data_IF_526760960138
#
_entry.id   IF_526760960138
#
_cell.length_a   1.000
_cell.length_b   1.000
_cell.length_c   1.000
_cell.angle_alpha   90.00
_cell.angle_beta   90.00
_cell.angle_gamma   90.00
#
_symmetry.space_group_name_H-M   'P 1'
#
loop_
_entity.id
_entity.type
_entity.pdbx_description
1 polymer ?
#
# COMPACT_ATOMS: atom_id res chain seq x y z
N UNK A 1 -37.78 -44.78 24.66
CA UNK A 1 -37.25 -46.55 24.45
C UNK A 1 -36.22 -46.39 23.22
N UNK A 2 -34.96 -45.89 23.19
CA UNK A 2 -34.09 -46.46 23.96
C UNK A 2 -33.82 -48.30 23.48
N UNK A 3 -33.32 -48.58 21.97
CA UNK A 3 -32.14 -49.22 22.67
C UNK A 3 -31.33 -49.77 21.02
N UNK A 4 -30.38 -49.67 20.80
CA UNK A 4 -29.29 -49.53 19.87
C UNK A 4 -27.61 -49.57 20.64
N UNK A 5 -27.66 -50.75 20.87
CA UNK A 5 -26.55 -51.41 21.60
C UNK A 5 -24.95 -51.38 21.00
N UNK A 6 -23.73 -50.62 22.34
CA UNK A 6 -22.35 -50.96 22.55
C UNK A 6 -21.90 -50.35 21.16
N UNK A 7 -21.23 -48.85 21.62
CA UNK A 7 -19.48 -48.89 21.07
C UNK A 7 -18.78 -50.14 21.21
N UNK A 8 -17.99 -50.40 20.58
CA UNK A 8 -16.70 -50.80 20.39
C UNK A 8 -15.88 -50.03 19.43
N UNK A 9 -14.47 -50.32 20.57
CA UNK A 9 -13.46 -49.10 20.22
C UNK A 9 -12.82 -49.96 19.15
N UNK A 10 -12.24 -48.87 18.35
CA UNK A 10 -11.61 -48.84 16.93
C UNK A 10 -9.87 -48.29 17.32
N UNK A 11 -9.21 -48.71 18.03
CA UNK A 11 -7.96 -47.82 18.08
C UNK A 11 -6.89 -47.92 16.97
N UNK A 12 -7.04 -46.69 16.44
CA UNK A 12 -6.02 -46.70 15.49
C UNK A 12 -6.19 -45.76 13.78
N UNK A 13 -5.67 -44.57 13.99
CA UNK A 13 -4.42 -44.56 12.80
C UNK A 13 -5.41 -43.11 11.93
N UNK A 14 -4.85 -42.04 12.34
CA UNK A 14 -4.30 -40.62 11.64
C UNK A 14 -5.27 -40.92 9.92
N UNK A 15 -6.09 -39.78 9.37
CA UNK A 15 -5.84 -38.44 9.51
C UNK A 15 -7.26 -37.48 9.24
N UNK A 16 -7.19 -36.58 10.34
CA UNK A 16 -8.28 -35.70 9.94
C UNK A 16 -7.24 -34.71 8.82
N UNK A 17 -7.27 -35.10 7.73
CA UNK A 17 -7.18 -34.17 6.56
C UNK A 17 -8.23 -32.76 6.34
N UNK A 18 -7.94 -32.13 7.37
CA UNK A 18 -8.25 -30.57 7.23
C UNK A 18 -6.53 -30.02 6.38
N UNK A 19 -6.38 -29.57 5.49
CA UNK A 19 -5.76 -28.40 4.60
C UNK A 19 -5.08 -28.43 3.40
N UNK A 20 -6.13 -27.92 2.99
CA UNK A 20 -5.50 -26.62 1.86
C UNK A 20 -6.09 -25.10 2.12
N UNK A 21 -5.48 -24.74 2.60
CA UNK A 21 -5.92 -23.36 2.71
C UNK A 21 -5.64 -22.43 1.25
N UNK A 22 -5.89 -22.13 0.50
CA UNK A 22 -5.61 -21.07 -0.42
C UNK A 22 -5.43 -19.63 0.61
N UNK A 23 -4.36 -19.82 1.90
CA UNK A 23 -3.35 -18.93 1.97
C UNK A 23 -2.82 -17.59 0.97
N UNK A 24 -2.95 -16.33 0.72
CA UNK A 24 -1.87 -15.43 0.55
C UNK A 24 -1.52 -15.57 1.31
N UNK A 25 0.07 -16.20 1.90
CA UNK A 25 1.11 -15.96 2.90
C UNK A 25 1.57 -14.52 2.81
N UNK A 26 0.58 -13.91 3.88
CA UNK A 26 0.87 -11.73 4.07
C UNK A 26 2.43 -12.81 5.26
N UNK A 27 2.71 -13.92 5.47
CA UNK A 27 3.65 -13.83 6.87
C UNK A 27 5.02 -14.12 5.78
N UNK A 28 6.48 -12.90 6.53
CA UNK A 28 7.64 -12.79 6.34
C UNK A 28 7.95 -14.31 6.73
N UNK A 29 7.62 -15.73 6.77
CA UNK A 29 8.46 -16.86 7.27
C UNK A 29 8.03 -17.70 6.29
N UNK A 30 7.59 -17.87 4.99
CA UNK A 30 7.33 -18.82 4.11
C UNK A 30 8.25 -18.59 3.16
N UNK A 31 9.56 -18.04 3.23
CA UNK A 31 10.93 -18.38 2.84
C UNK A 31 11.11 -19.54 2.91
N UNK A 32 10.50 -20.83 2.40
CA UNK A 32 10.99 -22.01 2.02
C UNK A 32 11.69 -22.22 1.09
N UNK A 33 13.14 -21.75 1.26
CA UNK A 33 14.11 -21.56 0.21
C UNK A 33 13.92 -22.07 -1.34
N UNK A 34 13.58 -21.45 -1.84
CA UNK A 34 13.37 -21.33 -3.17
C UNK A 34 14.28 -20.41 -3.45
N UNK A 35 15.81 -20.49 -3.33
CA UNK A 35 16.58 -19.42 -3.85
C UNK A 35 15.80 -18.81 -4.43
N UNK A 36 15.95 -17.38 -4.41
CA UNK A 36 15.51 -16.33 -5.38
C UNK A 36 16.46 -16.21 -6.65
N UNK A 37 17.76 -16.73 -6.41
CA UNK A 37 18.71 -16.90 -7.65
C UNK A 37 18.94 -18.06 -7.93
N UNK A 38 18.34 -19.71 -7.30
CA UNK A 38 18.77 -21.01 -7.53
C UNK A 38 20.10 -21.29 -6.95
N UNK A 39 21.19 -20.81 -6.72
CA UNK A 39 22.33 -20.62 -6.87
C UNK A 39 22.64 -21.56 -5.32
N UNK A 40 24.17 -22.02 -4.38
CA UNK A 40 24.31 -22.29 -3.21
C UNK A 40 24.46 -21.52 -2.15
N UNK A 41 24.66 -19.94 -2.38
CA UNK A 41 24.97 -18.99 -1.41
C UNK A 41 23.40 -18.19 -1.46
N UNK A 42 23.40 -17.43 -0.11
CA UNK A 42 22.85 -16.00 0.07
C UNK A 42 23.58 -15.17 -0.79
N UNK A 43 23.01 -14.10 -1.73
CA UNK A 43 23.71 -12.69 -2.16
C UNK A 43 22.43 -11.47 -2.14
N UNK A 44 22.97 -10.43 -1.70
CA UNK A 44 23.00 -9.41 -1.61
C UNK A 44 22.52 -8.13 -2.60
N UNK A 45 21.55 -7.80 -2.88
CA UNK A 45 21.36 -6.84 -3.90
C UNK A 45 20.61 -6.77 -4.71
N UNK A 46 20.74 -8.95 -4.63
CA UNK A 46 19.84 -9.02 -6.05
C UNK A 46 18.48 -8.79 -5.81
N UNK A 47 17.61 -8.67 -7.06
CA UNK A 47 16.05 -8.12 -7.07
C UNK A 47 15.42 -9.11 -6.67
N UNK A 48 14.47 -8.86 -5.79
CA UNK A 48 13.51 -9.81 -5.26
C UNK A 48 11.74 -9.31 -5.72
N UNK A 49 11.08 -10.15 -6.56
CA UNK A 49 9.84 -9.78 -6.60
C UNK A 49 8.28 -10.98 -5.63
N UNK A 50 7.87 -10.15 -5.25
CA UNK A 50 6.85 -10.42 -3.99
C UNK A 50 5.07 -11.09 -5.29
N UNK A 51 4.35 -11.86 -4.23
CA UNK A 51 2.80 -11.50 -5.21
C UNK A 51 2.19 -10.46 -5.34
N UNK A 52 2.25 -9.42 -4.69
CA UNK A 52 2.11 -7.99 -5.01
C UNK A 52 2.65 -7.17 -6.09
N UNK A 53 3.20 -8.06 -7.00
CA UNK A 53 4.09 -7.24 -8.58
C UNK A 53 5.30 -6.22 -8.13
N UNK A 54 5.59 -6.02 -6.82
CA UNK A 54 6.76 -5.09 -5.98
C UNK A 54 8.02 -6.17 -6.36
N UNK A 55 8.93 -5.01 -6.66
CA UNK A 55 10.24 -5.23 -7.03
C UNK A 55 11.07 -4.79 -5.44
N UNK A 56 11.87 -5.45 -4.71
CA UNK A 56 12.85 -5.20 -3.83
C UNK A 56 14.19 -5.66 -3.62
N UNK A 57 14.79 -5.60 -2.74
CA UNK A 57 16.34 -6.62 -2.81
C UNK A 57 16.55 -7.13 -1.35
N UNK A 58 16.90 -8.25 -2.10
CA UNK A 58 17.34 -9.41 -0.77
C UNK A 58 18.76 -8.91 0.26
N UNK A 59 18.45 -8.88 0.99
CA UNK A 59 19.40 -8.44 1.97
C UNK A 59 19.37 -9.62 3.34
N UNK A 60 20.66 -10.41 3.57
CA UNK A 60 21.08 -11.43 3.75
C UNK A 60 21.15 -11.83 5.29
N UNK A 61 20.87 -11.19 6.37
CA UNK A 61 21.02 -11.79 8.03
C UNK A 61 20.94 -12.74 8.59
N UNK A 62 21.88 -13.14 9.12
CA UNK A 62 21.85 -14.90 10.00
C UNK A 62 22.21 -15.83 9.54
N UNK A 63 21.72 -16.05 7.73
CA UNK A 63 21.91 -17.17 6.95
C UNK A 63 20.13 -17.08 6.29
N UNK A 64 19.71 -16.31 6.98
CA UNK A 64 18.23 -15.86 6.34
C UNK A 64 18.09 -14.87 5.11
N UNK A 65 17.51 -15.38 3.60
CA UNK A 65 17.14 -14.05 3.21
C UNK A 65 15.96 -13.32 3.08
N UNK A 66 15.79 -12.16 3.45
CA UNK A 66 14.77 -11.50 3.59
C UNK A 66 14.62 -10.75 1.90
N UNK A 67 13.12 -10.52 1.37
CA UNK A 67 13.54 -9.40 0.58
C UNK A 67 13.37 -8.06 1.49
N UNK A 68 14.17 -6.70 1.38
CA UNK A 68 13.59 -5.56 1.57
C UNK A 68 12.55 -4.61 0.60
N UNK A 69 11.68 -4.59 0.61
CA UNK A 69 11.24 -3.67 0.08
C UNK A 69 10.88 -2.03 0.36
N UNK A 70 10.74 -1.21 -0.90
CA UNK A 70 10.76 0.01 -0.68
C UNK A 70 9.17 0.40 0.45
N UNK A 71 9.67 1.81 0.69
CA UNK A 71 8.50 2.22 1.41
C UNK A 71 7.53 2.58 0.21
N UNK A 72 5.95 2.51 0.75
CA UNK A 72 4.86 2.78 0.08
C UNK A 72 4.84 4.29 -0.95
N UNK A 73 4.80 4.25 -2.04
CA UNK A 73 4.72 5.68 -3.01
C UNK A 73 3.17 5.59 -3.29
N UNK A 74 2.67 6.89 -3.49
CA UNK A 74 0.98 7.35 -3.64
C UNK A 74 0.89 7.07 -5.17
N UNK A 75 0.79 5.50 -5.52
CA UNK A 75 0.41 5.11 -6.77
C UNK A 75 -0.81 4.46 -7.04
N UNK A 76 -1.27 3.63 -6.14
CA UNK A 76 -2.92 2.87 -5.94
C UNK A 76 -1.82 1.35 -5.93
N UNK A 77 -1.29 0.97 -5.43
CA UNK A 77 -0.08 -0.20 -5.08
C UNK A 77 0.39 -0.38 -4.02
N UNK A 78 0.23 -1.53 -3.68
CA UNK A 78 0.67 -1.79 -2.53
C UNK A 78 2.38 -2.55 -2.40
N UNK A 79 3.21 -1.51 -2.66
CA UNK A 79 4.60 -1.24 -2.76
C UNK A 79 5.43 -2.16 -1.93
N UNK A 80 5.00 -1.82 -0.42
CA UNK A 80 5.60 -3.13 0.46
C UNK A 80 4.95 -4.11 0.98
N UNK A 81 4.33 -4.86 0.12
CA UNK A 81 2.82 -5.79 0.28
C UNK A 81 2.84 -6.29 1.35
N UNK A 82 2.37 -5.36 2.37
CA UNK A 82 1.80 -5.41 3.78
C UNK A 82 0.36 -6.14 3.62
N UNK A 83 -0.44 -5.65 2.29
CA UNK A 83 -1.76 -5.73 2.49
C UNK A 83 -2.93 -4.18 2.04
N UNK A 84 -2.24 -3.73 3.03
CA UNK A 84 -2.60 -1.97 3.10
C UNK A 84 -2.02 -1.57 1.39
N UNK A 85 -2.65 -0.30 0.99
CA UNK A 85 -2.26 0.51 -0.09
C UNK A 85 -2.21 1.67 0.35
N UNK A 86 -1.05 2.69 -0.28
CA UNK A 86 -0.73 3.78 0.26
C UNK A 86 -0.77 4.15 1.44
N UNK A 87 -0.51 3.60 2.58
CA UNK A 87 -0.56 3.69 3.96
C UNK A 87 0.63 4.19 4.34
N UNK A 88 0.62 4.41 5.37
CA UNK A 88 2.27 5.42 6.42
C UNK A 88 3.12 6.66 5.35
N UNK A 89 2.36 7.04 4.16
CA UNK A 89 2.57 8.47 3.31
C UNK A 89 2.58 9.55 4.13
N UNK A 90 3.38 9.99 4.94
CA UNK A 90 3.34 11.31 5.19
C UNK A 90 2.89 12.43 4.15
N UNK A 91 1.98 13.67 4.81
CA UNK A 91 1.29 14.70 4.10
C UNK A 91 2.94 15.24 3.68
N UNK A 92 2.46 15.98 2.64
CA UNK A 92 3.55 16.93 1.91
C UNK A 92 3.07 18.44 1.82
N UNK A 93 4.18 18.90 2.10
CA UNK A 93 3.77 20.82 1.90
C UNK A 93 3.48 21.05 0.44
N UNK A 94 2.61 21.44 -0.12
CA UNK A 94 2.70 22.15 -1.59
C UNK A 94 2.23 23.76 -1.21
N UNK A 95 2.24 24.60 -3.11
CA UNK A 95 2.07 25.86 -2.99
C UNK A 95 1.52 26.23 -3.86
N UNK A 96 0.13 26.67 -3.55
CA UNK A 96 -1.26 27.28 -4.67
C UNK A 96 -1.21 28.74 -4.68
N UNK A 97 -2.03 29.05 -5.60
CA UNK A 97 -2.67 30.82 -5.42
C UNK A 97 -2.45 31.10 -4.41
N UNK A 98 -3.60 30.10 -3.77
CA UNK A 98 -3.87 30.66 -2.17
C UNK A 98 -2.95 30.43 -1.15
N UNK A 99 -1.33 30.49 -1.51
CA UNK A 99 -0.28 30.20 -0.46
C UNK A 99 -0.13 28.54 -0.47
N UNK A 100 1.10 28.33 0.89
CA UNK A 100 1.16 27.21 1.07
C UNK A 100 0.53 26.39 1.52
N UNK A 101 -0.10 24.95 1.51
CA UNK A 101 -1.11 24.30 2.23
C UNK A 101 -0.47 22.48 1.96
N UNK A 102 -1.15 21.56 2.05
CA UNK A 102 -0.85 20.09 2.32
C UNK A 102 -1.31 19.29 1.31
N UNK A 103 -0.20 18.54 0.60
CA UNK A 103 -1.22 17.41 -0.07
C UNK A 103 -1.22 15.89 0.66
N UNK A 104 -2.50 15.11 0.52
CA UNK A 104 -2.39 13.17 1.04
C UNK A 104 -2.39 13.00 -0.11
N UNK A 105 -1.65 11.34 0.32
CA UNK A 105 -2.81 10.47 -0.43
C UNK A 105 -3.96 10.01 -0.32
N UNK A 106 -4.60 10.24 -1.43
CA UNK A 106 -5.63 9.76 -1.57
C UNK A 106 -6.42 8.72 -2.76
N UNK A 107 -6.63 7.61 -2.56
CA UNK A 107 -7.27 6.57 -4.24
C UNK A 107 -5.96 6.46 -5.07
N UNK A 108 -4.56 6.44 -4.82
CA UNK A 108 -3.29 6.27 -5.39
C UNK A 108 -2.95 7.44 -6.01
N UNK A 109 -3.52 9.02 -5.03
CA UNK A 109 -3.05 10.30 -6.09
C UNK A 109 -2.89 10.79 -5.22
N UNK A 110 -2.30 12.12 -5.16
CA UNK A 110 -2.37 13.18 -4.18
C UNK A 110 -2.96 14.45 -4.82
N UNK A 111 -4.15 14.52 -3.15
CA UNK A 111 -5.17 15.47 -3.61
C UNK A 111 -4.77 17.27 -3.71
N UNK A 112 -5.65 17.42 -4.06
CA UNK A 112 -5.52 19.02 -4.67
C UNK A 112 -4.80 19.68 -3.00
N UNK A 113 -3.78 21.09 -3.70
CA UNK A 113 -2.74 21.59 -2.41
C UNK A 113 -4.11 21.90 -1.51
N UNK A 114 -4.47 21.59 0.13
CA UNK A 114 -5.39 22.27 0.20
C UNK A 114 -4.70 23.09 1.60
N UNK A 115 -5.13 24.29 1.49
CA UNK A 115 -5.16 25.54 2.54
C UNK A 115 -4.38 27.10 1.68
N UNK A 116 -3.65 27.52 2.42
CA UNK A 116 -3.14 29.05 2.31
C UNK A 116 -4.55 29.87 2.59
N UNK A 117 -4.09 30.83 2.61
CA UNK A 117 -4.96 32.26 2.85
C UNK A 117 -5.81 32.67 1.56
N UNK A 118 -7.01 32.90 2.00
CA UNK A 118 -7.73 32.90 0.98
C UNK A 118 -7.47 34.77 0.69
N UNK A 119 -7.46 35.09 -0.80
CA UNK A 119 -7.19 36.85 -1.09
C UNK A 119 -8.66 36.76 -2.09
N UNK A 120 -8.79 37.97 -2.58
CA UNK A 120 -9.78 38.71 -3.37
C UNK A 120 -9.29 37.95 -4.61
N UNK A 121 -10.20 37.41 -5.65
CA UNK A 121 -10.25 36.62 -6.94
C UNK A 121 -9.77 38.13 -7.62
N UNK A 122 -8.78 37.80 -8.33
CA UNK A 122 -8.31 38.18 -9.72
C UNK A 122 -8.44 37.58 -10.50
N UNK A 123 -9.08 38.83 -12.57
CA UNK A 123 -9.39 38.11 -13.42
C UNK A 123 -8.01 37.39 -13.95
N UNK A 124 -7.09 35.99 -13.49
CA UNK A 124 -5.94 35.99 -13.88
C UNK A 124 -6.00 34.44 -14.37
N UNK A 125 -7.31 33.55 -14.08
CA UNK A 125 -7.47 32.25 -14.77
C UNK A 125 -7.05 31.43 -12.97
N UNK A 126 -6.79 31.59 -12.25
CA UNK A 126 -6.64 30.82 -10.84
C UNK A 126 -7.32 31.14 -9.54
N UNK A 127 -7.73 30.10 -9.09
CA UNK A 127 -8.61 30.32 -7.90
C UNK A 127 -7.59 30.91 -7.00
N UNK A 128 -7.44 31.89 -6.04
CA UNK A 128 -7.33 32.64 -5.15
C UNK A 128 -7.49 32.84 -3.60
N UNK A 129 -8.90 32.24 -3.92
CA UNK A 129 -9.48 32.27 -2.54
C UNK A 129 -10.12 31.00 -2.22
N UNK A 130 -9.93 30.46 -2.99
CA UNK A 130 -9.76 28.98 -2.84
C UNK A 130 -11.22 27.70 -2.34
N UNK A 131 -12.10 28.81 -3.16
CA UNK A 131 -13.56 28.31 -3.32
C UNK A 131 -13.98 26.98 -3.80
N UNK A 132 -13.39 27.27 -4.92
CA UNK A 132 -13.18 26.07 -5.93
C UNK A 132 -13.88 26.35 -7.54
N UNK A 133 -14.16 27.71 -6.87
CA UNK A 133 -14.78 28.21 -8.52
C UNK A 133 -13.18 28.89 -8.87
N UNK A 134 -12.94 29.85 -10.15
CA UNK A 134 -11.87 30.27 -10.56
C UNK A 134 -12.32 31.80 -11.66
N UNK A 135 -12.17 33.15 -10.93
CA UNK A 135 -12.36 34.49 -11.30
C UNK A 135 -13.97 35.06 -10.79
N UNK A 136 -14.52 34.35 -10.00
CA UNK A 136 -15.59 34.60 -9.19
C UNK A 136 -15.70 35.51 -8.85
N UNK A 137 -17.00 36.48 -7.31
CA UNK A 137 -16.88 37.23 -6.98
C UNK A 137 -16.27 39.11 -7.25
N UNK A 138 -15.99 38.70 -9.25
CA UNK A 138 -15.39 40.24 -9.27
C UNK A 138 -16.41 41.15 -9.61
N UNK A 139 -16.14 42.34 -9.30
CA UNK A 139 -17.18 43.17 -9.24
C UNK A 139 -17.50 43.59 -10.30
N UNK A 140 -16.38 43.23 -11.57
CA UNK A 140 -16.40 43.78 -13.01
C UNK A 140 -16.08 42.35 -13.62
N UNK A 141 -16.49 42.07 -14.97
CA UNK A 141 -16.05 40.86 -15.61
C UNK A 141 -14.49 40.45 -16.13
N UNK A 142 -14.21 39.72 -16.38
CA UNK A 142 -13.07 39.64 -17.18
C UNK A 142 -13.37 39.96 -18.75
N UNK A 143 -12.23 40.69 -18.74
CA UNK A 143 -12.20 41.21 -20.32
C UNK A 143 -11.15 40.29 -21.19
N UNK A 144 -11.59 40.09 -22.34
CA UNK A 144 -10.56 38.65 -23.15
C UNK A 144 -9.63 40.11 -23.66
#
# INVERSE_FOLDING_TARGET
MIELRRAGWIVGWLLVACASGTEPSTTRRDASATRLDGGPTCTDDVVCTTGCESEGRVRCEDGDAFCELPDESCNGRDDDCDGLVDEAIAPRTCSSACGGGTITCEDGAFTACSGGSARPETCDGTDEDCDGAIDEALTRGCAN
#
